data_IF_793171196376
#
_entry.id   IF_793171196376
#
_cell.length_a   1.000
_cell.length_b   1.000
_cell.length_c   1.000
_cell.angle_alpha   90.00
_cell.angle_beta   90.00
_cell.angle_gamma   90.00
#
_symmetry.space_group_name_H-M   'P 1'
#
loop_
_entity.id
_entity.type
_entity.pdbx_description
1 polymer ?
#
# COMPACT_ATOMS: atom_id res chain seq x y z
N UNK A 1 -27.34 23.15 -5.42
CA UNK A 1 -27.89 22.99 -4.04
C UNK A 1 -28.11 21.27 -4.24
N UNK A 2 -27.09 20.62 -3.88
CA UNK A 2 -27.30 19.17 -3.85
C UNK A 2 -28.16 18.55 -2.75
N UNK A 3 -29.04 17.87 -3.17
CA UNK A 3 -30.24 17.27 -2.37
C UNK A 3 -29.79 16.02 -1.81
N UNK A 4 -29.84 16.08 -0.25
CA UNK A 4 -29.18 14.61 0.18
C UNK A 4 -30.50 13.90 0.27
N UNK A 5 -30.30 12.49 -0.22
CA UNK A 5 -31.27 11.55 -0.08
C UNK A 5 -31.24 10.48 1.07
N UNK A 6 -31.22 10.84 2.29
CA UNK A 6 -31.55 9.97 3.35
C UNK A 6 -32.47 8.41 2.87
N UNK A 7 -32.32 7.21 3.30
CA UNK A 7 -32.74 6.07 3.37
C UNK A 7 -32.71 5.60 4.54
N UNK A 8 -34.75 5.37 4.79
CA UNK A 8 -34.29 4.85 6.08
C UNK A 8 -34.43 3.17 6.19
N UNK A 9 -33.79 2.85 7.47
CA UNK A 9 -34.09 1.42 7.77
C UNK A 9 -35.16 0.96 7.82
N UNK A 10 -35.82 0.30 7.20
CA UNK A 10 -37.37 -0.42 8.07
C UNK A 10 -37.61 -0.67 9.54
N UNK A 11 -38.30 -0.72 10.04
CA UNK A 11 -38.64 -0.85 11.66
C UNK A 11 -39.43 -2.12 11.43
N UNK A 12 -38.83 -3.38 11.77
CA UNK A 12 -39.82 -4.58 11.92
C UNK A 12 -40.25 -4.58 13.04
N UNK A 13 -41.71 -4.67 13.66
CA UNK A 13 -42.64 -4.80 14.17
C UNK A 13 -42.71 -5.98 15.50
N UNK A 14 -43.01 -5.69 16.58
CA UNK A 14 -43.54 -6.45 17.74
C UNK A 14 -44.69 -7.29 16.95
N UNK A 15 -44.57 -8.60 17.71
CA UNK A 15 -45.75 -9.42 18.25
C UNK A 15 -45.45 -10.38 19.40
N UNK A 16 -46.09 -9.81 20.01
CA UNK A 16 -46.48 -10.56 21.68
C UNK A 16 -47.19 -11.78 21.21
N UNK A 17 -47.13 -12.92 22.17
CA UNK A 17 -47.70 -13.26 23.25
C UNK A 17 -46.82 -14.96 23.84
N UNK A 18 -47.07 -15.47 25.19
CA UNK A 18 -46.22 -16.14 25.96
C UNK A 18 -46.02 -16.94 26.46
N UNK A 19 -45.50 -17.42 27.05
CA UNK A 19 -45.63 -18.64 28.42
C UNK A 19 -43.91 -19.17 28.93
N UNK A 20 -43.53 -18.29 30.33
CA UNK A 20 -43.24 -19.35 31.66
C UNK A 20 -42.11 -20.46 31.05
N UNK A 21 -41.26 -20.37 31.75
CA UNK A 21 -40.26 -21.50 31.53
C UNK A 21 -38.96 -20.73 32.84
N UNK A 22 -38.98 -20.72 34.09
CA UNK A 22 -38.09 -20.40 35.04
C UNK A 22 -36.66 -21.27 34.69
N UNK A 23 -35.51 -20.43 34.86
CA UNK A 23 -34.15 -21.29 35.29
C UNK A 23 -33.40 -20.19 35.40
N UNK A 24 -32.95 -19.88 36.61
CA UNK A 24 -31.76 -18.83 37.21
C UNK A 24 -30.53 -19.53 36.52
N UNK A 25 -29.80 -19.64 35.97
CA UNK A 25 -28.28 -19.44 35.79
C UNK A 25 -27.56 -18.84 36.28
N UNK A 26 -26.78 -17.59 37.12
CA UNK A 26 -25.71 -16.91 37.38
C UNK A 26 -24.53 -17.79 36.47
N UNK A 27 -23.97 -17.21 35.41
CA UNK A 27 -22.67 -17.41 35.34
C UNK A 27 -21.84 -16.10 35.24
N UNK A 28 -20.79 -16.12 36.02
CA UNK A 28 -20.09 -15.63 36.46
C UNK A 28 -18.81 -15.08 35.45
N UNK A 29 -18.78 -14.24 35.04
CA UNK A 29 -17.50 -13.75 34.24
C UNK A 29 -16.39 -14.55 35.07
N UNK A 30 -15.80 -15.34 34.69
CA UNK A 30 -14.33 -15.80 34.73
C UNK A 30 -13.58 -15.62 33.22
N UNK A 31 -12.33 -14.58 33.34
CA UNK A 31 -11.51 -14.35 32.38
C UNK A 31 -11.11 -15.83 31.99
N UNK A 32 -10.38 -16.40 31.02
CA UNK A 32 -9.62 -17.35 30.35
C UNK A 32 -8.47 -16.74 29.71
N UNK A 33 -7.80 -16.63 29.82
CA UNK A 33 -6.79 -16.39 28.57
C UNK A 33 -6.35 -17.45 27.94
N UNK A 34 -7.20 -17.25 26.82
CA UNK A 34 -6.73 -18.42 25.43
C UNK A 34 -5.13 -18.37 24.94
N UNK A 35 -4.08 -19.14 25.43
CA UNK A 35 -2.79 -19.14 24.77
C UNK A 35 -3.16 -20.48 23.97
N UNK A 36 -3.01 -20.13 22.56
CA UNK A 36 -3.39 -20.58 21.64
C UNK A 36 -1.89 -20.79 20.77
N UNK A 37 -1.40 -22.26 20.68
CA UNK A 37 0.17 -22.29 20.50
C UNK A 37 0.31 -22.25 18.97
N UNK A 38 1.09 -21.40 18.26
CA UNK A 38 1.27 -20.94 16.99
C UNK A 38 2.30 -21.97 16.41
N UNK A 39 1.82 -23.05 15.81
CA UNK A 39 3.00 -23.98 15.11
C UNK A 39 1.78 -24.43 14.30
N UNK A 40 1.90 -24.03 12.87
CA UNK A 40 1.49 -25.07 11.67
C UNK A 40 1.46 -24.57 9.94
N UNK A 41 2.96 -24.10 9.56
CA UNK A 41 3.27 -24.20 8.23
C UNK A 41 4.58 -24.29 7.85
N UNK A 42 4.72 -25.72 7.71
CA UNK A 42 5.16 -26.53 7.22
C UNK A 42 4.41 -27.42 6.04
N UNK A 43 4.68 -26.39 4.71
CA UNK A 43 4.57 -27.72 3.30
C UNK A 43 5.01 -26.25 2.35
N UNK A 44 6.03 -26.29 1.62
CA UNK A 44 6.06 -25.49 0.79
C UNK A 44 7.97 -25.04 1.17
N UNK A 45 8.98 -25.53 0.35
CA UNK A 45 10.24 -25.23 0.86
C UNK A 45 10.88 -24.16 0.77
N UNK A 46 11.11 -23.37 1.48
CA UNK A 46 12.35 -22.26 1.50
C UNK A 46 13.60 -22.97 2.12
N UNK A 47 14.89 -22.79 1.42
CA UNK A 47 16.15 -23.06 2.09
C UNK A 47 16.20 -22.58 3.30
N UNK A 48 16.39 -23.51 4.87
CA UNK A 48 16.76 -22.40 5.96
C UNK A 48 18.15 -21.79 6.31
N UNK A 49 18.82 -21.24 5.43
CA UNK A 49 19.96 -20.82 5.38
C UNK A 49 20.08 -18.96 4.91
N UNK A 50 19.39 -18.17 5.40
CA UNK A 50 19.50 -16.92 5.97
C UNK A 50 19.51 -17.10 7.47
N UNK A 51 20.78 -16.41 7.99
CA UNK A 51 21.16 -16.20 9.45
C UNK A 51 20.25 -16.05 10.33
N UNK A 52 20.06 -16.12 11.17
CA UNK A 52 19.33 -16.02 12.26
C UNK A 52 19.44 -14.31 12.57
N UNK A 53 18.82 -13.09 11.74
CA UNK A 53 18.23 -11.87 12.34
C UNK A 53 17.81 -11.82 13.84
N UNK A 54 18.72 -11.33 14.52
CA UNK A 54 17.73 -11.30 16.18
C UNK A 54 16.13 -11.45 16.40
N UNK A 55 15.96 -12.17 17.36
CA UNK A 55 14.07 -11.88 17.52
C UNK A 55 13.75 -11.09 17.32
N UNK A 56 12.65 -10.33 16.49
CA UNK A 56 12.23 -9.33 16.39
C UNK A 56 11.51 -8.92 17.26
N UNK A 57 12.19 -7.94 17.88
CA UNK A 57 12.17 -7.16 19.34
C UNK A 57 11.11 -6.50 18.80
N UNK A 58 9.86 -7.33 19.03
CA UNK A 58 8.37 -6.86 19.32
C UNK A 58 7.99 -5.48 18.33
N UNK A 59 7.89 -4.93 17.53
CA UNK A 59 7.91 -3.48 16.81
C UNK A 59 6.63 -3.32 17.52
N UNK A 60 6.08 -2.62 18.06
CA UNK A 60 4.94 -2.05 18.11
C UNK A 60 4.77 -1.17 17.40
N UNK A 61 3.95 -1.82 16.03
CA UNK A 61 2.78 -1.38 15.56
C UNK A 61 2.05 -0.07 16.46
N UNK A 62 2.18 1.33 16.67
CA UNK A 62 1.10 1.53 17.19
C UNK A 62 -0.06 1.53 16.38
N UNK A 63 -1.01 1.13 17.44
CA UNK A 63 -2.69 1.23 16.72
C UNK A 63 -3.12 2.70 16.31
N UNK A 64 -3.38 2.78 14.67
CA UNK A 64 -3.85 3.78 14.34
C UNK A 64 -4.72 4.88 15.65
N UNK A 65 -4.77 5.83 15.76
CA UNK A 65 -5.87 6.76 16.32
C UNK A 65 -6.56 7.15 15.42
N UNK A 66 -7.86 7.19 16.28
CA UNK A 66 -9.06 7.49 14.84
C UNK A 66 -9.06 9.03 14.47
N UNK A 67 -7.97 9.70 15.02
CA UNK A 67 -7.99 11.23 14.43
C UNK A 67 -6.66 11.33 12.83
N UNK A 68 -5.48 10.65 13.62
CA UNK A 68 -4.87 10.40 12.57
C UNK A 68 -5.07 9.65 10.83
N UNK A 69 -6.11 8.76 11.50
CA UNK A 69 -6.95 7.91 10.36
C UNK A 69 -7.36 8.63 9.25
N UNK A 70 -8.00 10.06 9.44
CA UNK A 70 -8.15 10.67 8.04
C UNK A 70 -7.29 11.23 7.45
N UNK A 71 -5.85 11.15 7.50
CA UNK A 71 -4.50 11.26 7.02
C UNK A 71 -4.06 10.68 6.38
N UNK A 72 -4.90 9.80 5.72
CA UNK A 72 -4.52 8.72 4.46
C UNK A 72 -5.88 8.05 3.95
N UNK A 73 -5.23 8.10 2.70
CA UNK A 73 -6.96 7.99 2.14
C UNK A 73 -6.73 6.95 1.04
N UNK A 74 -8.16 6.47 0.37
CA UNK A 74 -8.05 5.24 -0.94
C UNK A 74 -8.80 5.49 -2.13
N UNK A 75 -8.37 6.37 -3.06
CA UNK A 75 -9.27 6.02 -4.63
C UNK A 75 -8.82 4.75 -5.45
N UNK A 76 -10.27 4.40 -5.71
CA UNK A 76 -10.32 3.34 -6.72
C UNK A 76 -11.68 3.71 -7.55
N UNK A 77 -10.88 3.81 -8.72
CA UNK A 77 -11.97 4.40 -9.92
C UNK A 77 -12.87 2.55 -9.84
N UNK A 78 -14.16 2.60 -10.13
CA UNK A 78 -14.76 1.57 -10.55
C UNK A 78 -15.09 1.15 -12.09
N UNK A 79 -14.38 0.31 -12.72
CA UNK A 79 -14.80 0.11 -14.01
C UNK A 79 -15.73 -1.11 -14.33
N UNK A 80 -16.81 -0.60 -15.09
CA UNK A 80 -17.63 -1.64 -16.08
C UNK A 80 -16.83 -2.75 -16.09
N UNK A 81 -17.51 -4.04 -16.42
CA UNK A 81 -16.92 -5.25 -17.28
C UNK A 81 -16.58 -5.21 -18.64
N UNK A 82 -15.47 -5.48 -19.23
CA UNK A 82 -15.55 -5.23 -20.64
C UNK A 82 -15.42 -3.42 -20.99
N UNK A 83 -15.03 -2.61 -20.15
CA UNK A 83 -14.95 -0.83 -20.86
C UNK A 83 -13.37 -1.43 -21.38
N UNK A 84 -13.18 0.15 -22.72
CA UNK A 84 -12.06 -0.38 -22.90
C UNK A 84 -11.10 0.34 -22.42
N UNK A 85 -9.63 0.15 -22.85
CA UNK A 85 -8.46 0.99 -22.34
C UNK A 85 -8.81 2.60 -22.44
N UNK A 86 -8.81 3.52 -23.45
CA UNK A 86 -9.84 4.65 -23.38
C UNK A 86 -10.79 4.99 -22.37
N UNK A 87 -11.32 4.36 -22.25
CA UNK A 87 -12.49 4.79 -21.09
C UNK A 87 -12.12 4.35 -19.58
N UNK A 88 -11.37 3.35 -19.11
CA UNK A 88 -10.36 3.49 -18.06
C UNK A 88 -9.60 4.46 -18.11
N UNK A 89 -8.67 5.21 -19.12
CA UNK A 89 -8.10 6.39 -18.99
C UNK A 89 -8.90 7.59 -18.65
N UNK A 90 -10.36 7.73 -19.63
CA UNK A 90 -10.58 8.86 -18.89
C UNK A 90 -11.30 8.80 -17.80
N UNK A 91 -11.57 8.03 -16.65
CA UNK A 91 -12.30 7.53 -15.98
C UNK A 91 -11.44 7.98 -14.73
N UNK A 92 -10.39 7.14 -15.17
CA UNK A 92 -9.18 7.48 -14.37
C UNK A 92 -8.51 9.24 -14.07
N UNK A 93 -8.14 9.77 -15.06
CA UNK A 93 -8.16 10.88 -15.50
C UNK A 93 -8.98 11.91 -14.63
N UNK A 94 -10.16 11.86 -14.56
CA UNK A 94 -11.59 12.54 -14.44
C UNK A 94 -11.14 12.36 -12.78
N UNK A 95 -11.29 11.26 -11.86
CA UNK A 95 -10.96 10.93 -10.52
C UNK A 95 -9.80 11.59 -10.33
N UNK A 96 -8.62 11.71 -10.56
CA UNK A 96 -7.24 11.83 -10.65
C UNK A 96 -6.97 12.91 -10.63
N UNK A 97 -7.91 14.31 -11.47
CA UNK A 97 -8.13 15.84 -11.67
C UNK A 97 -8.68 15.91 -10.66
N UNK A 98 -9.82 15.29 -10.07
CA UNK A 98 -10.78 16.08 -8.80
C UNK A 98 -10.11 15.70 -7.42
N UNK A 99 -9.04 15.09 -7.61
CA UNK A 99 -8.34 15.02 -6.08
C UNK A 99 -7.34 16.52 -5.42
N UNK A 100 -7.57 17.02 -6.60
CA UNK A 100 -6.46 18.18 -6.43
C UNK A 100 -4.79 18.32 -6.54
N UNK A 101 -4.35 19.46 -6.34
CA UNK A 101 -2.48 19.31 -6.44
C UNK A 101 -2.32 18.47 -5.43
N UNK A 102 -1.22 17.48 -5.98
CA UNK A 102 -0.15 17.10 -4.52
C UNK A 102 1.14 17.96 -4.64
N UNK A 103 1.32 17.67 -3.63
CA UNK A 103 3.12 18.16 -3.28
C UNK A 103 4.10 17.16 -3.78
N UNK A 104 3.94 16.03 -3.89
CA UNK A 104 4.46 14.99 -3.99
C UNK A 104 3.57 13.60 -4.65
N UNK A 105 3.93 13.19 -5.53
CA UNK A 105 3.44 12.00 -6.16
C UNK A 105 4.32 10.47 -6.54
N UNK A 106 4.19 9.99 -5.81
CA UNK A 106 4.77 8.43 -6.07
C UNK A 106 4.13 7.85 -6.85
N UNK A 107 5.23 7.18 -8.02
CA UNK A 107 3.93 6.16 -8.98
C UNK A 107 5.32 4.62 -8.82
N UNK A 108 4.44 3.87 -8.73
CA UNK A 108 5.19 2.89 -7.86
C UNK A 108 4.61 1.41 -8.72
N UNK A 109 5.36 0.79 -9.04
CA UNK A 109 5.26 -0.37 -9.74
C UNK A 109 5.86 -1.61 -9.68
N UNK A 110 5.43 -2.65 -10.38
CA UNK A 110 5.97 -3.95 -9.89
C UNK A 110 6.25 -4.75 -11.17
N UNK A 111 7.11 -5.58 -11.98
CA UNK A 111 7.47 -6.19 -12.44
C UNK A 111 7.68 -7.97 -12.35
N UNK A 112 6.59 -8.89 -12.47
CA UNK A 112 7.62 -9.81 -11.97
C UNK A 112 7.37 -11.18 -13.32
N UNK A 113 8.33 -11.94 -13.91
CA UNK A 113 8.45 -13.01 -14.93
C UNK A 113 8.69 -14.38 -14.44
N UNK A 114 7.88 -15.22 -14.44
CA UNK A 114 8.40 -16.56 -13.50
C UNK A 114 8.92 -16.83 -14.57
N UNK A 115 9.27 -17.34 -16.01
CA UNK A 115 9.67 -17.83 -16.96
C UNK A 115 11.32 -17.57 -16.57
N UNK A 116 11.56 -16.69 -16.43
CA UNK A 116 12.74 -16.11 -16.20
C UNK A 116 13.38 -16.16 -15.46
N UNK A 117 12.37 -16.13 -14.12
CA UNK A 117 13.01 -16.56 -12.77
C UNK A 117 13.34 -14.87 -11.94
N UNK A 118 12.93 -13.70 -12.59
CA UNK A 118 13.46 -12.59 -11.97
C UNK A 118 12.05 -11.47 -12.35
N UNK A 119 12.63 -10.86 -11.05
CA UNK A 119 11.64 -9.61 -10.97
C UNK A 119 12.34 -8.06 -10.63
N UNK A 120 11.04 -7.31 -11.12
CA UNK A 120 11.91 -5.64 -10.46
C UNK A 120 10.79 -4.70 -9.83
N UNK A 121 11.18 -3.92 -9.52
CA UNK A 121 10.59 -3.05 -8.69
C UNK A 121 10.70 -1.54 -9.20
N UNK A 122 10.08 -0.52 -9.25
CA UNK A 122 10.06 0.37 -9.54
C UNK A 122 9.54 1.58 -8.88
N UNK A 123 10.11 2.84 -8.46
CA UNK A 123 9.26 4.17 -7.80
C UNK A 123 10.20 5.15 -8.15
N UNK A 124 9.06 6.22 -8.81
CA UNK A 124 9.25 7.12 -9.42
C UNK A 124 8.34 8.12 -8.36
N UNK A 125 9.38 9.42 -8.16
CA UNK A 125 8.72 10.33 -7.39
C UNK A 125 8.78 11.56 -8.01
N UNK A 126 7.47 12.38 -8.47
CA UNK A 126 7.33 13.62 -9.25
C UNK A 126 7.25 15.06 -7.82
N UNK A 127 7.96 15.91 -8.60
CA UNK A 127 7.00 16.96 -7.75
C UNK A 127 5.76 17.69 -7.48
N UNK A 128 5.43 18.78 -7.79
CA UNK A 128 4.02 19.39 -7.73
C UNK A 128 3.83 19.24 -8.84
N UNK A 129 2.00 18.78 -9.33
CA UNK A 129 1.40 18.01 -10.49
C UNK A 129 2.24 19.14 -11.66
N UNK A 130 2.20 20.23 -11.29
CA UNK A 130 2.31 21.46 -12.15
C UNK A 130 3.33 21.30 -12.69
N UNK A 131 4.80 20.69 -12.03
CA UNK A 131 6.01 21.38 -12.60
C UNK A 131 6.64 20.88 -13.84
N UNK A 132 6.58 19.49 -13.94
CA UNK A 132 7.19 18.89 -15.11
C UNK A 132 6.13 17.10 -15.09
N UNK A 133 6.78 16.59 -16.56
CA UNK A 133 6.35 15.14 -16.78
C UNK A 133 7.45 13.98 -16.72
N UNK A 134 8.55 14.42 -15.75
CA UNK A 134 9.41 13.72 -15.62
C UNK A 134 9.62 13.89 -14.46
N UNK A 135 10.16 12.53 -14.03
CA UNK A 135 10.00 12.09 -11.96
C UNK A 135 11.26 13.10 -11.70
N UNK A 136 11.11 13.28 -10.63
CA UNK A 136 12.41 14.37 -9.66
C UNK A 136 13.38 13.12 -9.29
N UNK A 137 13.11 12.04 -9.14
CA UNK A 137 14.10 10.61 -8.65
C UNK A 137 13.12 9.44 -9.15
N UNK A 138 14.30 8.61 -9.34
CA UNK A 138 14.14 7.42 -10.16
C UNK A 138 14.52 6.79 -9.16
N UNK A 139 13.98 5.05 -7.93
CA UNK A 139 14.36 4.41 -7.56
C UNK A 139 13.97 3.15 -8.48
N UNK A 140 15.10 2.28 -8.72
CA UNK A 140 14.71 1.08 -9.46
C UNK A 140 15.61 0.09 -9.06
N UNK A 141 14.98 -1.33 -8.67
CA UNK A 141 16.00 -2.61 -8.32
C UNK A 141 15.54 -4.02 -8.70
N UNK A 142 16.46 -5.00 -8.62
CA UNK A 142 15.51 -6.31 -8.91
C UNK A 142 14.98 -6.48 -7.51
N UNK A 143 14.03 -7.24 -7.57
CA UNK A 143 12.92 -7.91 -6.31
C UNK A 143 13.50 -8.91 -6.06
N UNK A 144 14.41 -9.97 -6.78
CA UNK A 144 14.82 -11.25 -6.28
C UNK A 144 14.33 -12.03 -7.07
N UNK A 145 14.80 -13.49 -7.41
CA UNK A 145 13.91 -14.28 -8.74
C UNK A 145 12.58 -15.08 -8.56
N UNK A 146 12.25 -14.65 -7.13
CA UNK A 146 10.92 -15.46 -7.11
C UNK A 146 9.89 -14.25 -6.09
N UNK A 147 10.29 -13.91 -6.63
CA UNK A 147 9.41 -12.23 -6.17
C UNK A 147 8.02 -12.42 -6.78
N UNK A 148 6.67 -12.58 -6.22
CA UNK A 148 5.61 -12.04 -6.65
C UNK A 148 4.92 -10.92 -7.78
N UNK A 149 4.73 -10.39 -8.50
CA UNK A 149 4.10 -9.21 -8.99
C UNK A 149 3.65 -8.57 -7.53
N UNK A 150 2.88 -8.76 -7.07
CA UNK A 150 2.52 -8.24 -5.56
C UNK A 150 3.42 -7.75 -4.54
N UNK A 151 4.64 -8.60 -4.68
CA UNK A 151 5.32 -8.65 -3.83
C UNK A 151 6.66 -7.23 -4.11
N UNK A 152 6.77 -7.27 -5.19
CA UNK A 152 7.57 -6.27 -6.09
C UNK A 152 7.04 -4.69 -6.39
N UNK A 153 5.55 -5.15 -6.24
CA UNK A 153 4.74 -3.63 -6.16
C UNK A 153 5.25 -3.34 -4.84
N UNK A 154 4.62 -4.14 -3.95
CA UNK A 154 4.62 -3.72 -2.32
C UNK A 154 6.55 -3.30 -2.07
N UNK A 155 6.98 -3.98 -2.81
CA UNK A 155 8.48 -2.99 -2.15
C UNK A 155 8.55 -1.76 -2.90
N UNK A 156 8.13 -1.41 -4.18
CA UNK A 156 8.14 -0.60 -4.82
C UNK A 156 7.40 0.90 -3.81
N UNK A 157 6.55 0.44 -3.82
CA UNK A 157 5.47 1.54 -2.49
C UNK A 157 6.51 1.43 -1.16
N UNK A 158 6.45 0.62 -0.87
CA UNK A 158 7.70 0.45 0.83
C UNK A 158 9.65 1.92 0.46
N UNK A 159 9.82 1.42 -0.54
CA UNK A 159 10.87 2.09 -0.83
C UNK A 159 10.39 3.66 -0.97
N UNK A 160 9.20 3.74 -2.04
CA UNK A 160 9.26 5.40 -1.97
C UNK A 160 9.11 5.96 -0.85
N UNK A 161 7.94 5.55 0.03
CA UNK A 161 7.56 6.06 0.87
C UNK A 161 8.92 6.32 2.26
N UNK A 162 9.65 5.44 2.27
CA UNK A 162 11.02 4.98 3.11
C UNK A 162 12.02 6.02 2.90
N UNK A 163 12.62 6.35 1.32
CA UNK A 163 13.31 6.92 0.86
C UNK A 163 13.41 8.08 -0.14
N UNK A 164 12.36 7.80 -1.10
CA UNK A 164 12.09 9.01 -1.65
C UNK A 164 11.45 10.36 -1.20
N UNK A 165 10.47 9.76 -0.31
CA UNK A 165 9.56 10.90 0.07
C UNK A 165 10.14 11.62 1.50
N UNK A 166 10.96 10.92 2.44
CA UNK A 166 10.95 11.64 3.58
C UNK A 166 12.36 12.73 2.94
N UNK A 167 13.62 12.24 2.41
CA UNK A 167 14.65 13.29 2.14
C UNK A 167 13.79 15.03 1.42
N UNK A 168 13.00 15.21 1.13
CA UNK A 168 11.98 15.92 0.26
C UNK A 168 11.17 16.59 1.39
N UNK A 169 10.92 16.53 2.36
CA UNK A 169 10.33 16.65 3.36
C UNK A 169 10.77 17.13 4.71
N UNK A 170 12.53 16.69 4.39
CA UNK A 170 13.41 17.27 5.56
C UNK A 170 13.23 18.69 5.79
N UNK A 171 13.00 19.08 5.03
CA UNK A 171 13.31 20.82 4.56
C UNK A 171 11.82 21.88 4.81
N UNK A 172 10.46 20.84 4.69
CA UNK A 172 9.07 21.62 5.17
C UNK A 172 8.73 21.66 5.90
N UNK A 173 8.29 22.60 6.63
CA UNK A 173 7.43 22.63 7.64
C UNK A 173 6.15 22.73 8.16
N UNK A 174 5.35 22.83 6.31
CA UNK A 174 4.39 22.88 5.60
C UNK A 174 3.72 21.31 5.98
N UNK A 175 2.34 21.46 5.77
CA UNK A 175 1.54 20.17 5.73
C UNK A 175 1.73 19.88 4.59
N UNK A 176 1.68 18.91 4.09
CA UNK A 176 2.26 18.08 2.69
C UNK A 176 1.23 17.20 1.97
N UNK A 177 0.70 17.36 1.01
CA UNK A 177 -0.21 16.04 0.27
C UNK A 177 0.94 14.83 -0.54
N UNK A 178 0.69 13.66 -0.55
CA UNK A 178 1.30 12.66 -1.27
C UNK A 178 0.81 11.87 -1.80
N UNK A 179 0.77 11.91 -3.17
CA UNK A 179 -0.29 10.61 -4.03
C UNK A 179 0.43 9.47 -3.87
N UNK A 180 0.24 8.17 -3.87
CA UNK A 180 0.75 7.44 -4.12
C UNK A 180 0.03 6.61 -5.27
N UNK A 181 0.59 6.27 -6.47
CA UNK A 181 -0.32 5.78 -7.60
C UNK A 181 0.13 4.10 -7.81
N UNK A 182 -0.58 3.50 -7.97
CA UNK A 182 -0.14 1.89 -8.48
C UNK A 182 -0.91 1.28 -9.28
N UNK A 183 -1.03 0.25 -10.63
CA UNK A 183 -1.92 -0.77 -10.60
C UNK A 183 -2.18 -1.92 -9.80
N UNK A 184 -1.98 -1.73 -8.73
CA UNK A 184 -2.06 -2.95 -7.81
C UNK A 184 -2.73 -2.90 -6.67
N UNK A 185 -4.00 -3.62 -7.53
CA UNK A 185 -5.57 -3.38 -6.72
C UNK A 185 -5.15 -4.14 -5.53
N UNK A 186 -4.26 -5.47 -5.41
CA UNK A 186 -4.32 -6.29 -4.71
C UNK A 186 -3.03 -5.53 -3.47
N UNK A 187 -2.14 -4.68 -3.45
CA UNK A 187 -1.30 -4.10 -2.77
C UNK A 187 -2.36 -3.13 -2.18
N UNK A 188 -3.57 -2.03 -3.03
CA UNK A 188 -4.02 -1.42 -2.42
C UNK A 188 -5.12 -1.88 -1.08
N UNK A 189 -5.86 -2.84 -1.40
CA UNK A 189 -6.83 -3.87 -0.64
C UNK A 189 -5.84 -4.21 0.45
N UNK A 190 -4.66 -4.99 0.44
CA UNK A 190 -3.71 -5.14 1.57
C UNK A 190 -3.53 -4.09 2.84
N UNK A 191 -3.53 -2.48 1.69
CA UNK A 191 -3.29 -1.76 2.56
C UNK A 191 -4.41 -0.61 3.36
N UNK A 192 -5.64 -1.30 2.95
CA UNK A 192 -7.01 -0.67 3.20
C UNK A 192 -7.27 -1.36 4.85
N UNK A 193 -6.65 -2.98 4.83
CA UNK A 193 -7.22 -3.78 5.80
C UNK A 193 -6.16 -3.25 7.13
N UNK A 194 -6.07 -3.40 8.24
CA UNK A 194 -5.43 -3.26 9.59
C UNK A 194 -4.05 -3.81 9.65
N UNK A 195 -3.22 -2.99 10.34
CA UNK A 195 -2.19 -3.70 10.13
C UNK A 195 -1.17 -4.93 11.00
N UNK A 196 -2.71 -5.59 11.56
CA UNK A 196 -2.79 -6.36 12.40
C UNK A 196 -3.39 -7.83 11.03
N UNK A 197 -3.64 -7.77 9.95
CA UNK A 197 -3.92 -8.92 9.26
C UNK A 197 -3.10 -8.74 8.01
N UNK A 198 -1.50 -8.25 8.36
CA UNK A 198 -0.92 -8.35 7.36
C UNK A 198 0.27 -9.51 7.64
N UNK A 199 0.57 -9.99 6.41
CA UNK A 199 1.42 -11.23 6.17
C UNK A 199 2.68 -11.19 5.76
N UNK A 200 3.20 -10.08 4.89
CA UNK A 200 4.49 -9.82 4.28
C UNK A 200 5.48 -8.38 5.05
N UNK A 201 6.42 -8.42 4.91
CA UNK A 201 7.31 -7.67 5.51
C UNK A 201 7.21 -6.13 4.94
N UNK A 202 7.35 -6.02 3.52
CA UNK A 202 7.00 -5.03 2.66
C UNK A 202 5.52 -4.14 3.05
N UNK A 203 4.58 -4.78 2.86
CA UNK A 203 2.89 -3.84 3.86
C UNK A 203 3.10 -3.98 5.42
N UNK A 204 4.37 -4.39 6.04
CA UNK A 204 4.52 -4.03 7.25
C UNK A 204 5.27 -2.53 7.49
N UNK A 205 6.18 -2.89 6.44
CA UNK A 205 7.07 -1.11 6.79
C UNK A 205 6.54 -0.36 5.84
N UNK A 206 5.65 -0.52 5.00
CA UNK A 206 4.57 0.54 4.53
C UNK A 206 3.88 0.64 5.78
N UNK A 207 3.30 0.03 6.55
CA UNK A 207 2.71 0.88 7.53
C UNK A 207 3.19 1.11 8.91
N UNK A 208 4.61 1.16 8.95
CA UNK A 208 5.30 1.59 10.02
C UNK A 208 5.47 2.82 9.50
N UNK A 209 5.96 3.54 8.16
CA UNK A 209 6.02 4.80 7.48
C UNK A 209 5.16 5.19 7.43
N UNK A 210 3.98 4.66 7.30
CA UNK A 210 2.78 5.81 7.38
C UNK A 210 2.15 6.45 8.38
N UNK A 211 1.98 6.65 10.02
CA UNK A 211 2.07 6.89 10.65
C UNK A 211 3.28 7.93 11.00
N UNK A 212 4.59 7.37 10.57
CA UNK A 212 5.66 8.58 10.83
C UNK A 212 5.26 10.22 9.94
N UNK A 213 4.92 9.59 8.65
CA UNK A 213 4.67 10.83 7.96
C UNK A 213 3.15 11.77 8.68
N UNK A 214 2.16 10.64 9.08
CA UNK A 214 0.93 11.66 9.50
C UNK A 214 1.08 12.65 11.19
N UNK A 215 1.94 12.07 11.36
CA UNK A 215 2.53 12.45 12.58
C UNK A 215 3.72 13.75 12.89
N UNK A 216 4.08 14.03 11.15
CA UNK A 216 4.73 15.04 10.77
C UNK A 216 3.61 16.47 9.75
N UNK A 217 2.98 15.95 10.32
CA UNK A 217 1.70 17.14 9.61
C UNK A 217 0.90 16.48 7.69
N UNK A 218 1.53 15.30 7.64
CA UNK A 218 1.63 14.94 5.93
C UNK A 218 0.50 14.21 5.73
N UNK A 219 -0.25 13.87 4.53
CA UNK A 219 -1.89 13.30 4.33
C UNK A 219 -0.61 12.50 3.17
N UNK A 220 -1.20 11.26 3.04
CA UNK A 220 -0.90 10.11 1.99
C UNK A 220 -2.38 9.77 1.51
N UNK A 221 -2.29 9.72 0.05
CA UNK A 221 -3.60 9.16 -0.64
C UNK A 221 -3.18 8.07 -1.54
N UNK A 222 -3.50 6.93 -1.40
CA UNK A 222 -3.29 6.15 -2.39
C UNK A 222 -4.73 6.23 -3.67
N UNK A 223 -3.92 6.01 -5.02
CA UNK A 223 -4.85 5.47 -5.96
C UNK A 223 -4.62 4.33 -6.77
N UNK A 224 -5.60 3.60 -6.97
CA UNK A 224 -5.46 2.61 -8.55
C UNK A 224 -5.71 3.46 -9.30
N UNK A 225 -4.66 3.37 -10.50
CA UNK A 225 -4.49 3.35 -11.84
C UNK A 225 -4.27 2.28 -12.75
N UNK A 226 -5.34 2.58 -13.64
CA UNK A 226 -5.41 1.15 -14.47
C UNK A 226 -4.22 1.01 -15.70
N UNK A 227 -3.66 -0.79 -15.62
CA UNK A 227 -2.50 -0.91 -15.75
C UNK A 227 -2.58 -0.96 -17.60
N UNK A 228 -1.79 -0.41 -18.48
CA UNK A 228 -1.29 -0.39 -19.43
C UNK A 228 -2.60 0.14 -20.51
N UNK A 229 -3.14 1.42 -19.88
CA UNK A 229 -4.32 1.93 -20.07
C UNK A 229 -3.26 3.78 -21.02
N UNK A 230 -2.50 3.50 -21.23
CA UNK A 230 -1.67 4.42 -21.85
C UNK A 230 -1.53 5.88 -20.74
N UNK A 231 -1.75 5.79 -19.88
CA UNK A 231 -1.31 6.47 -18.54
C UNK A 231 0.09 6.89 -18.04
N UNK A 232 0.22 8.13 -18.82
CA UNK A 232 2.10 8.29 -19.19
C UNK A 232 2.65 8.11 -17.66
N UNK A 233 2.59 7.96 -16.68
CA UNK A 233 3.32 8.35 -15.40
C UNK A 233 3.31 6.45 -14.70
N UNK A 234 2.27 5.87 -15.32
CA UNK A 234 1.67 4.70 -15.01
C UNK A 234 3.04 3.41 -15.79
N UNK A 235 2.89 3.91 -17.30
CA UNK A 235 3.80 3.63 -18.43
C UNK A 235 5.37 3.68 -17.91
N UNK A 236 5.25 4.62 -17.29
CA UNK A 236 6.74 5.01 -16.93
C UNK A 236 7.35 3.89 -15.83
N UNK A 237 6.25 4.05 -14.81
CA UNK A 237 6.63 2.65 -13.48
C UNK A 237 6.68 1.10 -14.32
N UNK A 238 5.76 0.92 -15.07
CA UNK A 238 5.98 -0.21 -15.92
C UNK A 238 7.23 -0.59 -16.52
N UNK A 239 7.71 0.58 -17.41
CA UNK A 239 9.28 0.01 -18.18
C UNK A 239 10.13 0.19 -16.98
N UNK A 240 10.32 0.99 -16.22
CA UNK A 240 10.90 1.31 -15.24
C UNK A 240 11.39 -0.24 -14.29
N UNK A 241 10.43 -0.18 -13.84
CA UNK A 241 10.05 -2.24 -13.20
C UNK A 241 10.43 -3.12 -14.03
N UNK A 242 10.39 -3.02 -15.62
CA UNK A 242 10.84 -4.06 -16.53
C UNK A 242 12.13 -4.18 -16.67
N UNK A 243 12.89 -2.68 -17.09
CA UNK A 243 14.45 -2.54 -16.45
C UNK A 243 14.66 -3.05 -15.70
N UNK A 244 14.44 -2.87 -14.30
CA UNK A 244 14.76 -3.23 -13.02
C UNK A 244 14.72 -5.08 -12.90
N UNK A 245 13.74 -6.00 -13.73
CA UNK A 245 13.49 -6.74 -13.72
C UNK A 245 14.76 -7.44 -13.92
N UNK A 246 14.96 -6.97 -15.17
CA UNK A 246 16.28 -7.20 -16.21
C UNK A 246 17.65 -7.19 -15.67
N UNK A 247 17.93 -6.55 -14.12
CA UNK A 247 19.05 -6.36 -13.91
C UNK A 247 19.13 -7.64 -12.95
N UNK A 248 20.56 -7.90 -12.44
CA UNK A 248 21.27 -8.93 -11.79
C UNK A 248 20.50 -9.54 -9.99
N UNK A 249 19.57 -10.54 -10.48
CA UNK A 249 18.62 -11.39 -9.49
C UNK A 249 19.67 -11.90 -8.36
N UNK A 250 20.74 -12.11 -7.89
CA UNK A 250 21.51 -12.68 -6.88
C UNK A 250 21.83 -11.44 -6.20
N UNK A 251 21.12 -11.75 -4.52
CA UNK A 251 21.06 -11.39 -3.35
C UNK A 251 22.80 -10.16 -3.45
N UNK A 252 22.41 -9.39 -3.27
CA UNK A 252 23.66 -8.20 -3.44
C UNK A 252 24.38 -8.21 -1.91
N UNK A 253 25.02 -8.49 -1.61
CA UNK A 253 25.83 -8.37 -0.35
C UNK A 253 26.18 -7.08 -0.56
N UNK A 254 25.39 -6.28 0.26
CA UNK A 254 25.30 -4.82 0.53
C UNK A 254 25.42 -4.06 -0.02
N UNK A 255 24.78 -3.65 -1.26
CA UNK A 255 25.16 -2.65 -2.57
C UNK A 255 24.59 -1.01 -1.81
N UNK A 256 26.22 -0.62 -1.59
CA UNK A 256 26.63 0.85 -1.23
C UNK A 256 25.68 1.46 -2.60
N UNK A 257 25.38 3.19 -2.08
CA UNK A 257 24.28 3.69 -2.59
C UNK A 257 25.37 4.71 -2.78
N UNK A 258 25.62 4.88 -4.65
CA UNK A 258 26.45 6.23 -5.42
C UNK A 258 25.18 6.53 -5.28
N UNK A 259 25.36 7.89 -4.45
CA UNK A 259 24.76 9.31 -4.86
C UNK A 259 26.02 9.90 -5.60
N UNK A 260 25.56 9.94 -6.62
CA UNK A 260 25.92 11.28 -7.42
C UNK A 260 26.14 12.62 -7.26
N UNK A 261 27.19 12.94 -6.65
CA UNK A 261 26.88 14.26 -6.64
C UNK A 261 26.91 15.03 -7.82
N UNK A 262 26.79 16.31 -7.89
CA UNK A 262 27.45 17.25 -9.15
C UNK A 262 28.84 17.79 -8.64
N UNK A 263 29.26 18.12 -9.39
CA UNK A 263 30.31 18.74 -9.56
C UNK A 263 30.38 20.23 -9.56
#
# INVERSE_FOLDING_TARGET
>A
MIMRICVPLPTRKLCRHPCMGKRRHQFRFRKMPLLMNYNASVIIGIPRNHLRALPLTQRRIIPWDTVSCNKVGFYQPIFAQGVSDDVKRTDFGSLYSSLGDYDFELWADGSSFLAELASGHAALLYGPTTANDLPVEVHRAAAGRLARSYSAECIAIEIGLRHLVPPRLDTSQSPTRILVATDSLPAIEALRVVPYAMRDCATEEIWINLPSLVKRGHSVEFIFSPSHCGIPRNEAGDEEATIARSLPQEASHSGTWNSLRPS
#
